data_IF_223572958691
#
_entry.id   IF_223572958691
#
_cell.length_a   1.000
_cell.length_b   1.000
_cell.length_c   1.000
_cell.angle_alpha   90.00
_cell.angle_beta   90.00
_cell.angle_gamma   90.00
#
_symmetry.space_group_name_H-M   'P 1'
#
loop_
_entity.id
_entity.type
_entity.pdbx_description
1 polymer ?
#
# COMPACT_ATOMS: atom_id res chain seq x y z
N UNK A 1 2.38 -10.91 6.76
CA UNK A 1 0.56 -10.49 7.20
C UNK A 1 -0.56 -9.82 6.08
N UNK A 2 -1.61 -10.07 5.94
CA UNK A 2 -2.61 -9.81 5.17
C UNK A 2 -3.43 -8.61 6.02
N UNK A 3 -3.40 -7.62 5.28
CA UNK A 3 -4.77 -6.37 5.89
C UNK A 3 -6.11 -7.02 5.90
N UNK A 4 -6.90 -6.70 6.94
CA UNK A 4 -8.27 -6.87 6.85
C UNK A 4 -9.27 -6.22 6.99
N UNK A 5 -10.56 -6.47 6.72
CA UNK A 5 -11.48 -5.27 7.39
C UNK A 5 -13.13 -6.18 7.04
N UNK A 6 -13.99 -5.16 7.58
CA UNK A 6 -15.28 -5.62 6.70
C UNK A 6 -15.91 -6.25 5.65
N UNK A 7 -16.33 -7.06 5.62
CA UNK A 7 -17.12 -7.53 4.30
C UNK A 7 -17.38 -6.43 3.45
N UNK A 8 -17.20 -6.15 1.82
CA UNK A 8 -17.71 -5.23 1.28
C UNK A 8 -16.38 -3.90 1.33
N UNK A 9 -15.84 -3.49 2.12
CA UNK A 9 -14.90 -2.53 2.52
C UNK A 9 -13.53 -3.05 1.63
N UNK A 10 -12.84 -1.53 1.28
CA UNK A 10 -11.87 -1.94 0.23
C UNK A 10 -10.37 -1.01 1.51
N UNK A 11 -10.87 -0.18 2.24
CA UNK A 11 -10.19 0.67 3.51
C UNK A 11 -10.63 0.05 4.56
N UNK A 12 -9.65 0.07 5.48
CA UNK A 12 -10.59 -0.01 7.01
C UNK A 12 -9.79 0.52 7.81
N UNK A 13 -9.37 1.59 8.02
CA UNK A 13 -8.53 2.18 9.54
C UNK A 13 -8.74 3.25 10.13
N UNK A 14 -8.38 3.49 11.28
CA UNK A 14 -8.98 4.51 12.67
C UNK A 14 -8.59 5.95 12.22
N UNK A 15 -8.96 7.31 13.26
CA UNK A 15 -8.18 8.02 13.04
C UNK A 15 -6.79 8.62 13.22
N UNK A 16 -5.88 7.72 13.56
CA UNK A 16 -4.47 7.19 13.54
C UNK A 16 -4.04 6.67 12.17
N UNK A 17 -4.85 6.19 11.41
CA UNK A 17 -4.37 5.39 10.15
C UNK A 17 -3.63 3.85 10.36
N UNK A 18 -4.18 3.52 11.58
CA UNK A 18 -4.10 1.98 12.09
C UNK A 18 -4.67 1.00 11.23
N UNK A 19 -4.36 0.06 11.01
CA UNK A 19 -4.84 -0.89 10.18
C UNK A 19 -5.05 -2.57 11.18
N UNK A 20 -6.07 -3.13 10.50
CA UNK A 20 -5.76 -4.85 11.17
C UNK A 20 -5.61 -5.49 10.37
N UNK A 21 -4.91 -6.92 10.62
CA UNK A 21 -4.44 -8.02 9.70
C UNK A 21 -4.91 -9.23 10.61
N UNK A 22 -4.31 -10.17 9.39
CA UNK A 22 -4.65 -11.72 9.70
C UNK A 22 -2.88 -12.24 9.00
N UNK A 23 -2.60 -12.57 10.97
CA UNK A 23 -1.35 -13.63 10.66
C UNK A 23 -1.01 -14.82 9.90
N UNK A 24 -0.04 -14.95 8.98
CA UNK A 24 -0.51 -16.73 8.38
C UNK A 24 -0.41 -17.75 9.56
N UNK A 25 -0.05 -17.79 10.87
CA UNK A 25 -0.26 -18.56 11.87
C UNK A 25 -1.37 -18.42 12.57
N UNK A 26 -2.16 -17.44 12.15
CA UNK A 26 -3.30 -17.47 12.75
C UNK A 26 -4.81 -18.31 12.17
N UNK A 27 -5.13 -19.43 12.16
CA UNK A 27 -5.60 -20.72 12.22
C UNK A 27 -7.19 -19.82 12.89
N UNK A 28 -7.72 -19.24 13.68
CA UNK A 28 -9.14 -19.20 14.07
C UNK A 28 -9.50 -17.47 13.43
N UNK A 29 -8.69 -16.95 12.69
CA UNK A 29 -9.02 -15.66 12.35
C UNK A 29 -10.22 -15.75 11.39
N UNK A 30 -10.50 -14.73 10.61
CA UNK A 30 -11.96 -15.23 9.68
C UNK A 30 -11.42 -13.93 8.46
N UNK A 31 -10.30 -13.48 8.49
CA UNK A 31 -9.81 -12.45 7.65
C UNK A 31 -10.72 -11.01 7.48
N UNK A 32 -11.55 -10.96 8.75
CA UNK A 32 -12.41 -9.55 8.73
C UNK A 32 -12.02 -8.14 10.17
N UNK A 33 -12.76 -7.77 10.45
CA UNK A 33 -12.24 -6.60 11.14
C UNK A 33 -11.93 -7.50 12.30
N UNK A 34 -12.45 -8.18 13.03
CA UNK A 34 -12.17 -9.12 14.43
C UNK A 34 -10.54 -9.63 14.46
N UNK A 35 -9.84 -9.95 13.69
CA UNK A 35 -8.97 -10.78 13.00
C UNK A 35 -7.56 -10.05 14.14
N UNK A 36 -7.36 -8.65 14.28
CA UNK A 36 -6.91 -8.47 15.45
C UNK A 36 -7.24 -6.81 16.40
N UNK A 37 -6.58 -6.47 17.00
CA UNK A 37 -6.81 -4.77 17.26
C UNK A 37 -5.74 -4.40 16.71
N UNK A 38 -6.22 -2.94 16.33
CA UNK A 38 -5.67 -1.81 15.42
C UNK A 38 -4.19 -1.85 15.60
N UNK A 39 -3.20 -1.71 14.90
CA UNK A 39 -1.88 -2.07 14.26
C UNK A 39 -1.59 -0.70 13.61
N UNK A 40 -0.49 0.08 14.25
CA UNK A 40 -0.48 1.61 13.82
C UNK A 40 1.04 0.87 12.73
N UNK A 41 1.01 1.74 11.77
CA UNK A 41 1.38 1.92 9.95
C UNK A 41 2.42 2.91 10.01
N UNK A 42 4.26 2.41 9.77
CA UNK A 42 5.14 3.62 9.53
C UNK A 42 4.55 4.23 8.34
N UNK A 43 5.21 5.37 8.07
CA UNK A 43 4.70 6.17 6.93
C UNK A 43 6.23 6.80 6.77
N UNK A 44 6.77 6.97 5.63
CA UNK A 44 8.14 6.87 4.70
C UNK A 44 8.14 8.86 5.54
N UNK A 45 7.16 9.64 6.03
CA UNK A 45 7.54 11.04 6.66
C UNK A 45 6.47 11.39 7.26
N UNK A 46 6.43 11.51 8.21
CA UNK A 46 5.39 11.78 9.33
C UNK A 46 5.23 12.95 10.50
N UNK A 47 5.10 13.84 10.54
CA UNK A 47 4.71 15.39 11.44
C UNK A 47 3.51 15.38 11.79
N UNK A 48 3.56 16.84 12.51
CA UNK A 48 2.38 16.67 13.08
C UNK A 48 1.14 17.35 11.85
N UNK A 49 0.03 16.72 11.07
CA UNK A 49 -0.74 17.22 10.79
C UNK A 49 -0.09 17.62 9.03
N UNK A 50 1.11 17.01 9.02
CA UNK A 50 1.86 17.35 7.64
C UNK A 50 3.01 15.52 7.62
N UNK A 51 3.18 15.09 6.26
CA UNK A 51 4.05 14.18 5.90
C UNK A 51 3.63 13.29 4.89
N UNK A 52 3.51 12.25 4.45
CA UNK A 52 3.19 11.44 3.53
C UNK A 52 2.60 10.85 4.28
N UNK A 53 1.57 10.40 3.06
CA UNK A 53 0.32 8.76 3.92
C UNK A 53 -0.41 8.15 2.71
N UNK A 54 -0.53 7.54 3.10
CA UNK A 54 -0.58 6.38 1.94
C UNK A 54 -1.37 4.71 2.84
N UNK A 55 -2.64 4.41 2.74
CA UNK A 55 -2.97 3.41 4.01
C UNK A 55 -2.73 2.28 2.89
N UNK A 56 -2.77 1.37 4.27
CA UNK A 56 -2.64 0.00 3.14
C UNK A 56 -4.17 -0.87 3.24
N UNK A 57 -4.15 -0.89 2.30
CA UNK A 57 -5.83 -1.35 1.82
C UNK A 57 -5.78 -3.18 2.01
N UNK A 58 -7.43 -3.45 2.03
CA UNK A 58 -7.90 -4.69 2.72
C UNK A 58 -7.11 -5.70 1.36
N UNK A 59 -6.42 -7.11 1.52
CA UNK A 59 -5.87 -7.72 0.95
C UNK A 59 -4.37 -7.70 0.32
N UNK A 60 -3.71 -6.42 1.20
CA UNK A 60 -2.55 -6.14 0.62
C UNK A 60 -1.57 -6.74 1.61
N UNK A 61 -0.54 -7.37 0.99
CA UNK A 61 0.48 -7.79 1.99
C UNK A 61 1.03 -7.01 2.47
N UNK A 62 1.78 -7.18 4.18
CA UNK A 62 2.18 -6.01 5.03
C UNK A 62 3.50 -6.38 5.96
N UNK A 63 4.41 -5.96 6.20
CA UNK A 63 5.40 -6.97 7.20
C UNK A 63 5.61 -5.93 8.59
N UNK A 64 4.70 -7.06 9.27
CA UNK A 64 5.21 -6.75 10.81
C UNK A 64 6.13 -6.52 11.79
N UNK A 65 6.76 -5.60 12.15
CA UNK A 65 7.79 -5.86 13.37
C UNK A 65 7.09 -5.56 14.89
N UNK A 66 8.26 -6.23 15.58
CA UNK A 66 7.67 -6.17 17.11
C UNK A 66 8.23 -4.75 18.02
N UNK A 67 8.01 -3.83 18.83
CA UNK A 67 8.76 -3.28 19.11
C UNK A 67 9.50 -3.94 20.24
N UNK A 68 11.09 -3.62 20.61
CA UNK A 68 11.68 -4.15 21.43
C UNK A 68 11.48 -6.02 21.76
N UNK A 69 10.89 -6.68 20.49
CA UNK A 69 10.80 -7.87 20.02
C UNK A 69 9.17 -8.32 21.12
N UNK A 70 8.27 -7.12 21.38
CA UNK A 70 7.38 -7.77 22.32
C UNK A 70 5.88 -7.99 21.48
N UNK A 71 5.31 -9.01 21.47
CA UNK A 71 4.36 -9.20 20.67
C UNK A 71 2.82 -8.91 20.72
N UNK A 72 3.27 -8.14 21.92
CA UNK A 72 1.78 -7.28 22.34
C UNK A 72 2.31 -5.24 21.53
N UNK A 73 3.05 -5.42 21.32
CA UNK A 73 3.04 -3.91 20.34
C UNK A 73 3.80 -4.13 18.79
N UNK A 74 2.88 -4.86 17.57
CA UNK A 74 3.03 -4.97 16.59
C UNK A 74 2.98 -3.44 16.08
N UNK A 75 4.21 -3.59 14.96
CA UNK A 75 3.88 -2.00 13.71
C UNK A 75 4.17 -2.70 12.53
N UNK A 76 3.34 -2.34 11.59
CA UNK A 76 3.61 -2.24 10.09
C UNK A 76 4.89 -1.71 9.55
N UNK A 77 5.92 -2.25 9.63
CA UNK A 77 6.83 -1.71 8.77
C UNK A 77 7.37 -1.19 7.80
N UNK A 78 6.48 -1.87 6.96
CA UNK A 78 6.70 -2.25 5.05
C UNK A 78 5.65 -2.74 4.22
N UNK A 79 5.21 -3.32 2.97
CA UNK A 79 4.90 -3.60 2.33
C UNK A 79 5.29 -4.43 0.87
N UNK A 80 4.91 -5.32 0.68
CA UNK A 80 5.30 -6.64 -0.52
C UNK A 80 4.45 -7.04 -1.48
N UNK A 81 4.95 -6.91 -2.55
CA UNK A 81 3.87 -7.93 -3.67
C UNK A 81 3.81 -9.10 -3.33
N UNK A 82 3.28 -9.83 -4.23
CA UNK A 82 3.24 -11.28 -4.08
C UNK A 82 2.60 -11.91 -5.39
N UNK A 83 1.85 -12.46 -5.22
CA UNK A 83 1.40 -13.44 -6.83
C UNK A 83 0.04 -13.07 -6.74
N UNK A 84 -0.72 -12.18 -6.24
CA UNK A 84 -1.87 -12.06 -6.62
C UNK A 84 -2.16 -10.72 -6.39
N UNK A 85 -0.82 -9.93 -5.77
CA UNK A 85 -1.00 -8.54 -5.96
C UNK A 85 0.05 -8.19 -6.75
N UNK A 86 0.53 -8.09 -7.82
CA UNK A 86 1.81 -8.07 -8.63
C UNK A 86 1.96 -6.65 -8.94
N UNK A 87 3.93 -5.99 -9.35
CA UNK A 87 3.28 -4.79 -9.24
C UNK A 87 2.77 -4.13 -10.75
N UNK A 88 3.08 -2.46 -10.28
CA UNK A 88 2.39 -1.96 -11.88
C UNK A 88 2.71 -2.61 -12.88
N UNK A 89 3.98 -2.84 -13.11
CA UNK A 89 4.12 -3.23 -14.53
C UNK A 89 4.81 -4.27 -14.62
N UNK A 90 4.98 -5.41 -15.78
CA UNK A 90 5.65 -6.21 -15.97
C UNK A 90 6.67 -6.27 -15.83
N UNK A 91 7.55 -7.16 -15.06
CA UNK A 91 9.19 -7.22 -14.47
C UNK A 91 9.24 -8.74 -14.88
N UNK A 92 10.51 -8.52 -15.50
CA UNK A 92 11.91 -7.44 -15.75
C UNK A 92 11.98 -6.44 -16.75
N UNK A 93 10.42 -7.01 -17.78
CA UNK A 93 10.62 -5.85 -18.71
C UNK A 93 10.70 -4.71 -18.74
N UNK A 94 9.87 -3.76 -17.63
CA UNK A 94 9.74 -2.33 -16.82
C UNK A 94 10.71 -2.34 -15.71
N UNK A 95 11.75 -2.95 -16.36
CA UNK A 95 12.54 -2.51 -14.30
C UNK A 95 12.94 -1.43 -14.80
N UNK A 96 13.22 -0.62 -15.34
CA UNK A 96 14.23 0.55 -15.40
C UNK A 96 12.88 1.48 -15.16
N UNK A 97 11.29 0.95 -15.01
CA UNK A 97 10.72 2.66 -14.22
C UNK A 97 10.42 2.70 -12.89
N UNK A 98 10.63 3.55 -12.93
CA UNK A 98 9.76 3.97 -11.17
C UNK A 98 8.71 4.32 -11.35
N UNK A 99 7.80 3.76 -10.33
CA UNK A 99 6.42 4.95 -10.26
C UNK A 99 5.83 4.57 -9.14
N UNK A 100 4.98 5.64 -8.65
CA UNK A 100 4.05 5.99 -7.37
C UNK A 100 2.31 5.61 -8.27
N UNK A 101 1.83 4.71 -8.23
CA UNK A 101 0.53 4.78 -8.91
C UNK A 101 -0.67 4.20 -8.07
N UNK A 102 -1.03 5.62 -7.63
CA UNK A 102 -2.91 5.03 -6.68
C UNK A 102 -3.83 3.90 -8.03
N UNK A 103 -4.83 3.76 -7.19
CA UNK A 103 -5.81 3.24 -7.73
C UNK A 103 -7.13 3.48 -6.90
N UNK A 104 -7.76 4.10 -7.87
CA UNK A 104 -9.60 4.39 -7.34
C UNK A 104 -10.21 3.82 -6.57
N UNK A 105 -10.74 4.29 -5.40
CA UNK A 105 -11.53 3.35 -4.38
C UNK A 105 -12.77 2.95 -4.80
N UNK A 106 -12.85 1.99 -4.83
CA UNK A 106 -13.65 0.97 -5.55
C UNK A 106 -14.15 0.50 -7.19
N UNK A 107 -13.21 0.95 -7.81
CA UNK A 107 -12.52 1.04 -9.06
C UNK A 107 -11.68 0.97 -9.93
N UNK A 108 -11.33 0.95 -11.02
CA UNK A 108 -10.05 0.71 -11.77
C UNK A 108 -9.18 1.63 -12.26
N UNK A 109 -9.40 2.96 -12.32
CA UNK A 109 -8.93 4.30 -12.44
C UNK A 109 -7.62 4.61 -11.75
N UNK A 110 -7.03 5.45 -11.85
CA UNK A 110 -5.27 5.55 -11.56
C UNK A 110 -4.54 7.15 -11.71
N UNK A 111 -3.90 7.90 -10.53
CA UNK A 111 -3.33 8.48 -11.02
C UNK A 111 -1.52 8.22 -10.55
N UNK A 112 -0.96 8.64 -11.26
CA UNK A 112 0.31 7.95 -11.66
C UNK A 112 1.22 9.33 -11.77
N UNK A 113 2.49 8.67 -10.71
CA UNK A 113 3.45 9.59 -11.12
C UNK A 113 5.19 8.95 -11.59
N UNK A 114 5.31 9.03 -12.85
CA UNK A 114 6.48 7.81 -13.74
C UNK A 114 7.40 8.44 -13.59
N UNK A 115 8.26 8.21 -13.63
CA UNK A 115 9.95 8.11 -14.20
C UNK A 115 10.30 7.02 -14.75
N UNK A 116 11.32 7.60 -16.23
CA UNK A 116 11.46 6.88 -16.85
C UNK A 116 12.83 7.22 -17.27
N UNK A 117 14.17 6.54 -16.38
CA UNK A 117 15.34 6.72 -16.77
C UNK A 117 16.11 5.55 -17.95
N UNK A 118 15.31 5.38 -18.54
CA UNK A 118 16.00 4.89 -20.65
C UNK A 118 16.92 5.45 -20.63
N UNK A 119 17.97 4.69 -21.48
CA UNK A 119 19.42 5.84 -22.01
C UNK A 119 19.01 6.52 -22.67
N UNK A 120 19.12 8.08 -22.83
CA UNK A 120 18.97 8.70 -24.08
C UNK A 120 17.05 9.30 -23.97
N UNK A 121 16.20 8.90 -23.30
CA UNK A 121 15.16 8.78 -22.97
C UNK A 121 14.16 8.87 -21.69
N UNK A 122 15.26 9.96 -20.98
CA UNK A 122 14.76 10.23 -19.81
C UNK A 122 12.97 11.14 -19.58
N UNK A 123 12.18 10.64 -18.70
CA UNK A 123 10.96 11.38 -18.61
C UNK A 123 10.74 11.00 -17.21
N UNK A 124 9.90 12.06 -17.00
CA UNK A 124 8.88 12.04 -15.88
C UNK A 124 7.50 12.84 -16.59
N UNK A 125 6.82 11.82 -15.77
CA UNK A 125 4.92 11.98 -15.88
C UNK A 125 3.90 12.35 -14.75
N UNK A 126 3.45 13.12 -14.52
CA UNK A 126 2.28 13.35 -13.82
C UNK A 126 0.87 12.90 -14.65
N UNK A 127 0.13 11.40 -14.65
CA UNK A 127 -0.86 11.26 -15.05
C UNK A 127 -1.95 10.96 -14.30
N UNK A 128 -3.33 11.25 -14.95
CA UNK A 128 -4.37 10.95 -14.19
C UNK A 128 -5.72 10.52 -15.11
N UNK A 129 -5.96 9.21 -14.92
CA UNK A 129 -7.14 8.51 -15.66
C UNK A 129 -8.60 9.55 -15.41
N UNK A 130 -8.60 10.15 -15.08
CA UNK A 130 -10.11 11.05 -15.18
C UNK A 130 -9.59 12.31 -16.52
N UNK A 131 -10.45 12.06 -17.29
CA UNK A 131 -10.25 12.65 -17.92
C UNK A 131 -8.64 12.92 -19.00
N UNK A 132 -7.96 11.44 -18.75
CA UNK A 132 -6.95 11.53 -19.67
C UNK A 132 -6.00 12.69 -19.36
N UNK A 133 -5.92 13.23 -18.69
CA UNK A 133 -5.01 14.08 -18.06
C UNK A 133 -3.75 13.85 -18.07
N UNK A 134 -2.64 14.52 -18.48
CA UNK A 134 -1.07 14.10 -18.25
C UNK A 134 -0.32 15.44 -18.52
N UNK A 135 1.07 15.82 -17.63
CA UNK A 135 1.54 16.43 -17.84
C UNK A 135 3.38 15.73 -17.95
N UNK A 136 4.30 15.71 -19.04
CA UNK A 136 4.79 14.97 -19.25
C UNK A 136 6.00 16.12 -19.35
N UNK A 137 7.64 15.88 -18.97
CA UNK A 137 9.29 16.31 -19.16
C UNK A 137 9.93 15.63 -19.69
#
# INVERSE_FOLDING_TARGET
ATVVGPAGEEIHCDEWGRVKVQFPWDREGRHDEFSTCWIRVAQNWAGADWGHMAIPRIGQEVIVDYLDGDCDQPIVTGRTYRATNRPPYALPDHKILSTIKSKEYKGSRANELRIDDTTAQISAALMSDHGASALHL
#
